data_IF_704299901618
#
_entry.id   IF_704299901618
#
_cell.length_a   1.000
_cell.length_b   1.000
_cell.length_c   1.000
_cell.angle_alpha   90.00
_cell.angle_beta   90.00
_cell.angle_gamma   90.00
#
_symmetry.space_group_name_H-M   'P 1'
#
loop_
_entity.id
_entity.type
_entity.pdbx_description
1 polymer ?
#
# COMPACT_ATOMS: atom_id res chain seq x y z
N UNK A 1 13.64 23.33 0.81
CA UNK A 1 14.19 24.72 -0.41
C UNK A 1 14.28 24.04 -1.71
N UNK A 2 13.11 23.70 -2.68
CA UNK A 2 12.06 25.09 -3.33
C UNK A 2 12.58 25.64 -4.42
N UNK A 3 13.49 25.33 -5.27
CA UNK A 3 13.96 25.98 -6.34
C UNK A 3 13.82 25.34 -7.46
N UNK A 4 12.80 24.42 -7.93
CA UNK A 4 12.69 23.74 -9.24
C UNK A 4 11.98 24.64 -10.27
N UNK A 5 11.65 25.55 -10.25
CA UNK A 5 10.59 26.29 -11.18
C UNK A 5 11.18 27.41 -11.40
N UNK A 6 12.15 28.06 -12.05
CA UNK A 6 12.87 28.66 -12.77
C UNK A 6 12.51 29.06 -14.52
N UNK A 7 12.56 28.00 -15.34
CA UNK A 7 12.37 28.24 -16.66
C UNK A 7 11.17 27.25 -17.77
N UNK A 8 10.48 27.90 -18.47
CA UNK A 8 10.26 27.64 -19.73
C UNK A 8 11.43 26.23 -20.26
N UNK A 9 10.82 25.15 -20.40
CA UNK A 9 11.52 24.10 -20.74
C UNK A 9 11.86 24.54 -22.50
N UNK A 10 13.63 24.67 -22.95
CA UNK A 10 13.48 24.57 -24.40
C UNK A 10 13.14 24.05 -25.63
N UNK A 11 12.96 22.77 -25.31
CA UNK A 11 12.41 21.81 -25.71
C UNK A 11 11.39 21.06 -25.18
N UNK A 12 10.14 21.57 -25.77
CA UNK A 12 8.53 21.42 -25.27
C UNK A 12 8.54 19.85 -25.63
N UNK A 13 9.02 19.08 -26.26
CA UNK A 13 8.72 17.86 -26.79
C UNK A 13 9.28 17.24 -25.83
N UNK A 14 10.78 17.35 -25.44
CA UNK A 14 11.66 16.56 -24.32
C UNK A 14 11.00 16.86 -23.07
N UNK A 15 10.56 18.09 -22.76
CA UNK A 15 9.98 18.44 -21.79
C UNK A 15 8.56 17.62 -21.47
N UNK A 16 7.79 17.30 -22.55
CA UNK A 16 6.08 16.85 -22.34
C UNK A 16 6.81 15.37 -22.67
N UNK A 17 7.74 14.91 -23.22
CA UNK A 17 8.35 13.19 -23.02
C UNK A 17 8.31 13.14 -21.50
N UNK A 18 9.36 14.29 -20.84
CA UNK A 18 9.74 13.81 -19.86
C UNK A 18 8.89 13.40 -18.58
N UNK A 19 6.89 14.71 -19.02
CA UNK A 19 5.81 14.56 -18.69
C UNK A 19 5.29 12.83 -18.54
N UNK A 20 5.20 12.73 -19.74
CA UNK A 20 4.83 11.77 -20.29
C UNK A 20 5.58 9.94 -20.18
N UNK A 21 6.61 10.36 -20.22
CA UNK A 21 7.22 9.25 -19.59
C UNK A 21 7.64 9.32 -18.19
N UNK A 22 6.65 9.82 -17.45
CA UNK A 22 6.61 8.61 -16.28
C UNK A 22 7.02 9.55 -15.15
N UNK A 23 6.70 9.61 -14.19
CA UNK A 23 7.08 8.83 -12.76
C UNK A 23 7.37 7.58 -12.80
N UNK A 24 8.11 6.71 -12.83
CA UNK A 24 9.48 6.38 -12.77
C UNK A 24 9.43 6.12 -11.17
N UNK A 25 8.21 5.44 -10.69
CA UNK A 25 8.24 5.25 -9.22
C UNK A 25 7.31 4.51 -9.33
N UNK A 26 7.44 3.46 -8.94
CA UNK A 26 6.92 1.96 -8.58
C UNK A 26 5.99 2.62 -7.19
N UNK A 27 4.72 2.08 -7.90
CA UNK A 27 3.61 2.37 -6.74
C UNK A 27 3.76 1.21 -5.96
N UNK A 28 3.78 0.96 -4.37
CA UNK A 28 3.91 -0.44 -3.79
C UNK A 28 2.52 -0.85 -3.05
N UNK A 29 1.75 -1.45 -2.87
CA UNK A 29 0.51 -1.80 -2.55
C UNK A 29 0.27 -3.10 -1.34
N UNK A 30 0.21 -2.22 -0.18
CA UNK A 30 -0.56 -3.18 0.91
C UNK A 30 -1.88 -3.51 1.26
N UNK A 31 -2.54 -4.49 0.70
CA UNK A 31 -4.04 -5.09 0.45
C UNK A 31 -4.32 -5.24 2.33
N UNK A 32 -5.42 -4.86 2.40
CA UNK A 32 -5.90 -5.15 4.05
C UNK A 32 -7.15 -5.18 4.13
N UNK A 33 -7.54 -6.99 4.57
CA UNK A 33 -9.24 -7.62 4.46
C UNK A 33 -9.68 -6.35 5.66
N UNK A 34 -10.55 -5.79 5.50
CA UNK A 34 -11.73 -5.18 6.54
C UNK A 34 -12.57 -6.04 7.28
N UNK A 35 -13.33 -5.33 8.03
CA UNK A 35 -14.09 -5.89 9.22
C UNK A 35 -15.73 -6.00 8.22
N UNK A 36 -16.11 -6.55 8.53
CA UNK A 36 -17.79 -6.65 7.42
C UNK A 36 -18.31 -5.45 8.39
N UNK A 37 -18.37 -4.78 9.62
CA UNK A 37 -18.53 -3.72 10.05
C UNK A 37 -18.49 -2.30 9.11
N UNK A 38 -16.76 -2.29 8.76
CA UNK A 38 -16.64 -1.51 7.60
C UNK A 38 -17.19 -1.47 6.18
N UNK A 39 -17.97 -2.57 6.07
CA UNK A 39 -18.24 -2.50 4.85
C UNK A 39 -18.94 -0.91 3.83
N UNK A 40 -19.85 -0.97 5.19
CA UNK A 40 -20.71 0.35 4.12
C UNK A 40 -19.92 2.00 4.17
N UNK A 41 -19.00 1.96 5.38
CA UNK A 41 -18.19 3.06 5.06
C UNK A 41 -17.16 3.70 4.09
N UNK A 42 -18.08 4.81 3.64
CA UNK A 42 -16.98 5.75 2.18
C UNK A 42 -15.45 5.96 2.65
N UNK A 43 -14.90 5.79 1.23
CA UNK A 43 -13.63 5.76 1.53
C UNK A 43 -13.08 7.30 2.58
N UNK A 44 -14.40 8.36 2.41
CA UNK A 44 -13.97 9.45 2.99
C UNK A 44 -14.03 9.28 4.55
N UNK A 45 -14.89 8.92 5.16
CA UNK A 45 -15.42 8.27 6.16
C UNK A 45 -14.09 7.35 6.72
N UNK A 46 -13.86 6.73 6.00
CA UNK A 46 -12.69 5.53 6.36
C UNK A 46 -11.39 6.84 6.70
N UNK A 47 -10.84 7.18 5.53
CA UNK A 47 -9.54 8.39 5.88
C UNK A 47 -9.90 9.45 7.19
N UNK A 48 -10.77 10.31 7.12
CA UNK A 48 -11.04 10.62 8.19
C UNK A 48 -10.97 10.22 9.72
N UNK A 49 -11.16 9.03 10.01
CA UNK A 49 -11.69 8.19 10.54
C UNK A 49 -9.98 8.00 11.09
N UNK A 50 -8.97 7.45 10.04
CA UNK A 50 -7.68 7.08 10.43
C UNK A 50 -7.01 7.87 10.53
N UNK A 51 -7.23 9.48 9.96
CA UNK A 51 -6.83 10.89 10.32
C UNK A 51 -6.48 10.97 11.69
N UNK A 52 -7.86 11.02 12.34
CA UNK A 52 -8.06 11.65 13.72
C UNK A 52 -7.61 10.21 14.90
N UNK A 53 -7.70 9.09 14.69
CA UNK A 53 -6.97 8.06 15.40
C UNK A 53 -5.34 7.96 15.56
N UNK A 54 -4.84 9.18 14.22
CA UNK A 54 -3.28 9.03 14.37
C UNK A 54 -2.88 10.19 13.97
N UNK A 55 -3.22 11.27 14.32
CA UNK A 55 -2.55 12.42 14.64
C UNK A 55 -1.52 12.56 15.29
N UNK A 56 -0.26 13.11 15.26
CA UNK A 56 1.01 12.97 16.29
C UNK A 56 1.77 11.59 16.03
N UNK A 57 1.13 10.88 14.84
CA UNK A 57 1.92 9.38 15.01
C UNK A 57 3.01 9.33 13.70
N UNK A 58 3.63 8.13 13.61
CA UNK A 58 4.64 7.91 12.75
C UNK A 58 4.06 7.95 11.38
N UNK A 59 2.75 7.54 11.57
CA UNK A 59 1.55 7.21 10.20
C UNK A 59 1.34 8.94 9.78
N UNK A 60 1.58 9.63 10.44
CA UNK A 60 1.17 11.12 10.21
C UNK A 60 2.50 11.58 9.48
N UNK A 61 3.87 11.11 9.61
CA UNK A 61 4.51 11.62 9.04
C UNK A 61 4.91 10.94 7.56
N UNK A 62 4.38 9.79 7.48
CA UNK A 62 4.13 9.34 5.88
C UNK A 62 2.98 9.66 5.21
N UNK A 63 2.13 10.49 5.43
CA UNK A 63 0.82 10.98 4.86
C UNK A 63 1.13 11.10 3.49
N UNK A 64 2.20 11.99 3.54
CA UNK A 64 2.68 12.93 2.15
C UNK A 64 3.37 11.81 0.91
N UNK A 65 3.21 10.43 1.57
CA UNK A 65 3.92 9.23 0.95
C UNK A 65 3.06 8.38 0.37
N UNK A 66 1.56 8.13 1.17
CA UNK A 66 1.03 7.08 1.04
C UNK A 66 -0.59 7.87 0.86
N UNK A 67 -1.24 7.15 0.07
CA UNK A 67 -2.98 6.79 -0.53
C UNK A 67 -3.52 5.50 -0.19
N UNK A 68 -4.50 5.75 1.01
CA UNK A 68 -5.67 4.92 1.47
C UNK A 68 -6.66 5.24 0.86
N UNK A 69 -7.25 4.07 0.49
CA UNK A 69 -8.23 3.83 -0.63
C UNK A 69 -8.93 2.79 -0.46
N UNK A 70 -10.69 2.26 -1.00
CA UNK A 70 -10.89 0.69 -0.98
C UNK A 70 -10.60 0.41 -2.29
N UNK A 71 -9.92 -0.48 -2.46
CA UNK A 71 -10.59 -1.48 -3.59
C UNK A 71 -11.52 -2.24 -3.75
N UNK A 72 -12.26 -2.76 -2.37
CA UNK A 72 -13.91 -3.04 -2.70
C UNK A 72 -13.79 -2.57 -1.06
N UNK A 73 -15.59 -3.62 -1.20
CA UNK A 73 -16.40 -2.74 0.58
C UNK A 73 -15.35 -3.60 1.49
N UNK A 74 -14.60 -4.39 1.08
CA UNK A 74 -14.18 -5.18 2.07
C UNK A 74 -12.27 -5.15 2.37
N UNK A 75 -11.56 -4.42 1.25
CA UNK A 75 -10.30 -4.46 1.33
C UNK A 75 -10.13 -3.01 0.83
N UNK A 76 -8.81 -2.62 1.89
CA UNK A 76 -8.60 -1.31 2.00
C UNK A 76 -7.26 -1.58 1.34
N UNK A 77 -6.43 -0.55 0.34
CA UNK A 77 -5.36 -0.69 0.11
C UNK A 77 -4.43 0.52 0.63
N UNK A 78 -3.10 0.53 0.74
CA UNK A 78 -2.35 1.56 1.09
C UNK A 78 -1.27 1.24 0.05
N UNK A 79 -1.25 2.17 -0.67
CA UNK A 79 -0.68 2.64 -1.81
C UNK A 79 0.47 3.81 -1.43
N UNK A 80 1.79 3.06 -1.23
CA UNK A 80 3.47 4.02 -1.34
C UNK A 80 3.92 4.23 -2.39
N UNK A 81 3.89 5.37 -2.12
CA UNK A 81 4.83 6.23 -3.62
C UNK A 81 6.40 6.19 -3.31
N UNK A 82 6.92 4.96 -2.35
CA UNK A 82 8.31 4.75 -2.12
C UNK A 82 7.91 3.40 -2.06
N UNK A 83 9.65 2.33 -1.88
CA UNK A 83 9.58 1.20 -1.00
C UNK A 83 9.53 1.18 0.04
N UNK A 84 10.50 2.36 0.86
CA UNK A 84 10.67 2.38 2.20
C UNK A 84 9.63 2.86 3.10
N UNK A 85 9.13 3.48 2.79
CA UNK A 85 7.78 3.93 3.13
C UNK A 85 6.50 2.11 3.17
N UNK A 86 6.65 1.78 2.30
CA UNK A 86 5.92 0.21 1.83
C UNK A 86 6.68 -0.44 3.30
N UNK A 87 7.44 -0.94 3.23
CA UNK A 87 8.60 -1.87 3.90
C UNK A 87 8.26 -1.54 5.26
N UNK A 88 8.50 -0.33 5.56
CA UNK A 88 8.32 0.65 6.88
C UNK A 88 6.99 0.28 7.41
N UNK A 89 5.87 0.75 6.78
CA UNK A 89 4.80 0.46 6.92
C UNK A 89 4.24 -1.35 7.15
N UNK A 90 4.69 -2.38 6.19
CA UNK A 90 4.53 -3.37 6.44
C UNK A 90 4.98 -4.30 7.83
N UNK A 91 3.77 -4.76 8.16
CA UNK A 91 4.05 -5.91 9.85
C UNK A 91 3.98 -4.90 10.46
N UNK A 92 3.41 -3.83 10.42
CA UNK A 92 2.87 -2.53 11.58
C UNK A 92 1.36 -3.01 11.81
N UNK A 93 1.06 -2.90 12.76
CA UNK A 93 -0.36 -2.93 12.97
C UNK A 93 -0.89 -1.25 13.18
N UNK A 94 -2.58 -1.28 12.95
CA UNK A 94 -3.18 0.24 13.19
C UNK A 94 -4.60 0.17 13.58
N UNK A 95 -4.89 0.97 14.28
CA UNK A 95 -6.24 0.92 14.85
C UNK A 95 -7.24 1.53 13.96
N UNK A 96 -8.51 1.40 13.90
CA UNK A 96 -9.60 1.75 13.00
C UNK A 96 -10.85 1.21 13.22
N UNK A 97 -11.56 2.61 13.90
CA UNK A 97 -13.19 1.94 14.10
C UNK A 97 -12.66 1.13 15.55
N UNK A 98 -11.67 1.31 16.47
CA UNK A 98 -11.63 0.63 17.43
C UNK A 98 -11.12 -0.94 17.03
N UNK A 99 -11.01 -1.08 16.24
CA UNK A 99 -10.71 -2.41 16.06
C UNK A 99 -8.87 -2.51 15.45
N UNK A 100 -7.88 -3.28 15.93
CA UNK A 100 -6.88 -3.63 15.67
C UNK A 100 -6.07 -4.29 13.95
N UNK A 101 -6.14 -3.71 13.00
CA UNK A 101 -5.68 -4.27 11.56
C UNK A 101 -4.22 -4.48 11.74
N UNK A 102 -3.85 -6.20 11.21
CA UNK A 102 -2.41 -5.97 10.80
C UNK A 102 -2.45 -5.57 9.43
N UNK A 103 -1.20 -4.82 9.02
CA UNK A 103 -0.66 -4.44 7.58
C UNK A 103 0.40 -5.79 7.72
N UNK A 104 -0.05 -6.26 6.24
CA UNK A 104 1.56 -7.47 5.72
C UNK A 104 2.82 -6.68 5.61
N UNK A 105 3.22 -7.81 5.54
CA UNK A 105 4.23 -7.34 5.01
C UNK A 105 4.45 -6.92 3.66
N UNK A 106 5.76 -6.12 3.71
CA UNK A 106 5.61 -6.19 1.64
C UNK A 106 6.29 -7.24 0.81
N UNK A 107 5.82 -7.82 0.09
CA UNK A 107 6.29 -8.91 -0.99
C UNK A 107 6.15 -8.59 -2.17
N UNK A 108 6.98 -8.36 -3.05
CA UNK A 108 7.35 -7.76 -4.60
C UNK A 108 6.20 -8.85 -5.24
N UNK A 109 6.60 -9.91 -5.06
CA UNK A 109 6.00 -11.49 -5.01
C UNK A 109 4.73 -11.28 -4.82
N UNK A 110 4.03 -11.19 -3.48
CA UNK A 110 3.07 -11.39 -2.90
C UNK A 110 1.71 -11.70 -3.80
N UNK A 111 1.43 -10.78 -4.63
CA UNK A 111 0.09 -10.65 -5.32
C UNK A 111 0.02 -11.72 -6.21
N UNK A 112 1.10 -11.95 -6.88
CA UNK A 112 1.46 -12.89 -8.32
C UNK A 112 1.82 -14.86 -7.73
N UNK A 113 1.24 -14.84 -6.75
CA UNK A 113 1.83 -16.52 -5.95
C UNK A 113 0.41 -16.47 -4.61
N UNK A 114 -0.33 -17.44 -5.53
CA UNK A 114 -1.64 -17.95 -4.06
C UNK A 114 -0.53 -19.36 -3.90
N UNK A 115 0.09 -19.34 -2.72
CA UNK A 115 -0.03 -20.77 -2.33
C UNK A 115 -0.68 -21.57 -2.09
N UNK A 116 -1.18 -22.23 -2.11
CA UNK A 116 -2.56 -23.65 -2.09
C UNK A 116 -1.92 -24.65 -1.72
N UNK A 117 -2.10 -24.76 -0.28
CA UNK A 117 -1.84 -26.12 0.57
C UNK A 117 -2.83 -27.14 0.59
N UNK A 118 -2.56 -27.64 -0.26
CA UNK A 118 -3.51 -29.06 -0.48
C UNK A 118 -2.97 -29.73 0.37
N UNK A 119 -3.65 -30.46 1.27
CA UNK A 119 -3.74 -31.38 2.13
C UNK A 119 -3.36 -32.71 1.47
N UNK A 120 -2.17 -33.08 1.35
CA UNK A 120 -1.52 -34.65 0.44
C UNK A 120 -1.48 -35.06 2.04
N UNK A 121 -2.89 -36.25 2.36
CA UNK A 121 -2.79 -37.23 3.15
C UNK A 121 -1.83 -38.26 2.95
N UNK A 122 -0.13 -38.04 2.84
CA UNK A 122 0.53 -38.94 2.44
C UNK A 122 1.98 -38.64 3.32
N UNK A 123 2.25 -39.35 4.07
CA UNK A 123 3.33 -39.01 4.81
C UNK A 123 4.39 -38.40 4.32
N UNK A 124 4.88 -39.64 2.94
CA UNK A 124 5.88 -39.62 2.48
C UNK A 124 6.10 -37.79 1.59
N UNK A 125 5.00 -37.33 1.07
CA UNK A 125 5.34 -35.97 0.17
C UNK A 125 5.26 -35.24 0.83
N UNK A 126 5.41 -34.70 2.40
CA UNK A 126 5.69 -33.59 3.25
C UNK A 126 7.34 -32.81 2.88
N UNK A 127 7.91 -32.88 1.74
CA UNK A 127 9.15 -32.14 1.63
C UNK A 127 8.94 -31.39 0.73
N UNK A 128 8.65 -29.87 0.75
CA UNK A 128 8.91 -28.92 -0.13
C UNK A 128 10.21 -28.74 -0.71
N UNK A 129 10.99 -29.29 -1.91
CA UNK A 129 11.88 -28.77 -2.54
C UNK A 129 11.52 -27.46 -3.45
N UNK A 130 12.44 -26.42 -3.03
CA UNK A 130 12.26 -25.34 -3.22
C UNK A 130 13.41 -25.01 -4.78
N UNK A 131 12.91 -25.25 -6.33
CA UNK A 131 13.93 -25.08 -6.99
C UNK A 131 13.93 -23.88 -8.00
#
# INVERSE_FOLDING_TARGET
>A
MADAFYKNPEDMNSFLDGILLLPKSQVFELSIKLDERLRDWSERVLCSQFVKEYTGSLWESKYSNVLIHKRNPLTMVISCYDLKTCVAMGGTTFMLGGKAFQVPQYSRYGPNYYVTFTKVNNPDMARAIVA
#
